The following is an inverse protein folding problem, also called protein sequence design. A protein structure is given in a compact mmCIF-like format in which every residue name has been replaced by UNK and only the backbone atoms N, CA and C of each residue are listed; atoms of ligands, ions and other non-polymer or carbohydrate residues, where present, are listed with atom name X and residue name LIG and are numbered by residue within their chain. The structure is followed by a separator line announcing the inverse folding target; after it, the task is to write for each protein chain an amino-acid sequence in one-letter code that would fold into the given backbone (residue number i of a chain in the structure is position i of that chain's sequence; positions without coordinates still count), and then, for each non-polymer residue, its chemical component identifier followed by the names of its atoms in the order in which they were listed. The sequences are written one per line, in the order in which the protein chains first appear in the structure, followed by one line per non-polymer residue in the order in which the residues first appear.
data_IF_136244045357
#
_entry.id   IF_136244045357
#
_cell.length_a   1.000
_cell.length_b   1.000
_cell.length_c   1.000
_cell.angle_alpha   90.00
_cell.angle_beta   90.00
_cell.angle_gamma   90.00
#
_symmetry.space_group_name_H-M   'P 1'
#
loop_
_entity.id
_entity.type
_entity.pdbx_description
1 polymer ?
#
# COMPACT_ATOMS: atom_id res chain seq x y z
N UNK A 1 34.32 -23.99 -7.17
CA UNK A 1 32.99 -23.67 -8.31
C UNK A 1 31.83 -24.12 -7.68
N UNK A 2 30.86 -22.99 -7.94
CA UNK A 2 29.21 -23.54 -7.67
C UNK A 2 28.77 -23.27 -8.69
N UNK A 3 27.89 -24.57 -9.64
CA UNK A 3 26.70 -24.14 -10.09
C UNK A 3 25.86 -24.67 -9.71
N UNK A 4 24.43 -23.73 -9.95
CA UNK A 4 23.28 -23.76 -9.33
C UNK A 4 22.06 -24.03 -11.13
N UNK A 5 21.37 -24.50 -10.72
CA UNK A 5 20.63 -25.66 -11.96
C UNK A 5 19.33 -25.79 -11.84
N UNK A 6 18.16 -25.45 -12.87
CA UNK A 6 16.96 -25.67 -12.37
C UNK A 6 16.16 -26.89 -13.00
N UNK A 7 16.12 -27.75 -12.21
CA UNK A 7 15.62 -29.10 -12.48
C UNK A 7 14.62 -29.14 -13.52
N UNK A 8 14.30 -29.34 -14.75
CA UNK A 8 12.98 -29.32 -16.20
C UNK A 8 11.34 -29.83 -15.19
N UNK A 9 11.23 -28.79 -15.14
CA UNK A 9 9.69 -28.44 -14.08
C UNK A 9 8.70 -28.93 -15.41
N UNK A 10 8.34 -30.31 -14.85
CA UNK A 10 7.48 -30.86 -15.79
C UNK A 10 5.74 -31.23 -15.12
N UNK A 11 4.74 -30.56 -15.55
CA UNK A 11 3.63 -30.81 -15.58
C UNK A 11 3.06 -32.33 -15.37
N UNK A 12 2.62 -33.00 -14.31
CA UNK A 12 2.20 -34.21 -13.97
C UNK A 12 0.34 -34.17 -14.44
N UNK A 13 0.23 -35.48 -15.40
CA UNK A 13 -1.47 -35.03 -15.48
C UNK A 13 -1.43 -36.63 -14.80
N UNK A 14 -2.24 -36.44 -13.38
CA UNK A 14 -3.23 -37.41 -12.69
C UNK A 14 -4.67 -37.81 -13.35
N UNK A 15 -4.87 -39.46 -13.71
CA UNK A 15 -6.12 -39.22 -14.04
C UNK A 15 -7.14 -40.16 -13.02
N UNK A 16 -7.92 -39.64 -12.71
CA UNK A 16 -9.05 -40.32 -11.82
C UNK A 16 -10.06 -40.90 -12.56
N UNK A 17 -10.10 -42.53 -12.82
CA UNK A 17 -11.43 -42.90 -13.48
C UNK A 17 -12.51 -42.99 -12.35
N UNK A 18 -13.58 -42.64 -11.98
CA UNK A 18 -14.95 -42.91 -11.40
C UNK A 18 -15.96 -43.71 -12.20
N UNK A 19 -16.06 -45.30 -11.50
CA UNK A 19 -16.75 -45.97 -12.31
C UNK A 19 -17.85 -45.92 -11.73
N UNK A 20 -18.85 -46.03 -12.02
CA UNK A 20 -20.33 -46.18 -12.12
C UNK A 20 -20.93 -47.58 -12.34
N UNK A 21 -21.62 -48.33 -11.02
CA UNK A 21 -22.35 -48.96 -11.57
C UNK A 21 -23.89 -48.54 -11.45
N UNK A 22 -24.75 -49.87 -12.01
CA UNK A 22 -26.19 -49.97 -11.81
C UNK A 22 -26.41 -51.18 -10.65
N UNK A 23 -27.64 -50.87 -9.44
CA UNK A 23 -27.89 -51.35 -8.41
C UNK A 23 -29.64 -52.31 -9.82
N UNK A 24 -29.70 -53.91 -9.07
CA UNK A 24 -30.87 -54.50 -9.43
C UNK A 24 -31.98 -53.72 -9.46
N UNK A 25 -32.24 -52.75 -8.66
CA UNK A 25 -33.03 -51.57 -8.09
C UNK A 25 -33.37 -50.53 -9.21
N UNK A 26 -32.35 -50.19 -9.90
CA UNK A 26 -32.50 -49.24 -10.97
C UNK A 26 -31.64 -48.17 -10.46
N UNK A 27 -31.24 -47.75 -9.25
CA UNK A 27 -30.09 -46.32 -8.82
C UNK A 27 -28.63 -46.99 -8.92
N UNK A 28 -28.46 -46.02 -9.88
CA UNK A 28 -27.05 -45.59 -10.32
C UNK A 28 -26.01 -45.07 -9.55
N UNK A 29 -25.12 -45.56 -8.98
CA UNK A 29 -23.93 -45.13 -7.66
C UNK A 29 -22.73 -44.87 -8.30
N UNK A 30 -21.82 -44.10 -8.55
CA UNK A 30 -20.87 -43.76 -9.06
C UNK A 30 -19.67 -43.24 -7.58
N UNK A 31 -18.88 -43.83 -8.19
CA UNK A 31 -17.39 -43.64 -7.06
C UNK A 31 -17.40 -42.23 -6.90
N UNK A 32 -16.60 -41.69 -5.23
CA UNK A 32 -16.68 -40.81 -4.97
C UNK A 32 -15.39 -40.30 -5.23
N UNK A 33 -14.96 -38.92 -5.66
CA UNK A 33 -13.61 -38.15 -6.20
C UNK A 33 -12.70 -38.57 -4.81
N UNK A 34 -11.45 -38.54 -5.11
CA UNK A 34 -10.49 -38.50 -3.64
C UNK A 34 -10.45 -37.47 -3.59
N UNK A 35 -10.03 -37.12 -2.44
CA UNK A 35 -10.24 -35.79 -1.55
C UNK A 35 -9.13 -34.82 -2.41
N UNK A 36 -9.09 -33.62 -2.59
CA UNK A 36 -8.93 -32.10 -3.22
C UNK A 36 -8.80 -32.61 -4.44
N UNK A 37 -9.34 -33.63 -5.04
CA UNK A 37 -10.08 -33.22 -6.20
C UNK A 37 -11.37 -32.53 -7.29
N UNK A 38 -10.60 -31.18 -8.22
CA UNK A 38 -11.74 -30.56 -8.77
C UNK A 38 -12.37 -31.48 -9.17
N UNK A 39 -13.93 -30.74 -8.88
CA UNK A 39 -14.98 -31.32 -10.26
C UNK A 39 -15.16 -31.13 -11.22
N UNK A 40 -14.15 -30.17 -11.94
CA UNK A 40 -13.83 -29.86 -13.27
C UNK A 40 -13.55 -31.06 -13.74
N UNK A 41 -13.94 -31.40 -15.33
CA UNK A 41 -13.11 -32.51 -16.11
C UNK A 41 -11.85 -32.30 -16.01
N UNK A 42 -11.10 -31.22 -15.86
CA UNK A 42 -9.28 -30.70 -15.84
C UNK A 42 -9.23 -29.99 -14.48
N UNK A 43 -8.42 -30.33 -13.49
CA UNK A 43 -8.25 -29.18 -12.43
C UNK A 43 -7.13 -29.28 -12.78
N UNK A 44 -5.65 -28.07 -12.14
CA UNK A 44 -4.72 -28.19 -12.17
C UNK A 44 -4.33 -27.69 -10.53
N UNK A 45 -3.24 -28.26 -10.33
CA UNK A 45 -2.79 -28.14 -8.87
C UNK A 45 -2.27 -27.43 -8.20
N UNK A 46 -2.26 -27.10 -6.79
CA UNK A 46 -2.34 -26.14 -6.28
C UNK A 46 -0.95 -24.92 -6.35
N UNK A 47 0.25 -25.60 -7.02
CA UNK A 47 1.35 -25.55 -6.97
C UNK A 47 0.99 -24.56 -8.19
N UNK A 48 0.71 -24.78 -9.22
CA UNK A 48 0.46 -23.79 -10.56
C UNK A 48 -0.74 -22.72 -10.26
N UNK A 49 -1.61 -23.11 -9.27
CA UNK A 49 -2.27 -22.19 -9.08
C UNK A 49 -1.68 -20.91 -8.13
N UNK A 50 -0.98 -20.95 -7.30
CA UNK A 50 -0.03 -20.08 -6.46
C UNK A 50 1.00 -19.57 -7.49
N UNK A 51 1.50 -20.30 -8.49
CA UNK A 51 2.50 -19.45 -9.63
C UNK A 51 1.97 -18.40 -10.64
N UNK A 52 0.69 -18.93 -10.70
CA UNK A 52 -0.33 -18.23 -11.48
C UNK A 52 -0.44 -16.57 -10.48
N UNK A 53 -0.93 -16.83 -9.54
CA UNK A 53 -1.26 -15.87 -8.84
C UNK A 53 -0.31 -15.00 -8.61
N UNK A 54 0.77 -15.59 -7.97
CA UNK A 54 2.09 -14.59 -7.85
C UNK A 54 2.56 -14.13 -9.69
N UNK A 55 2.35 -14.59 -10.25
CA UNK A 55 2.69 -13.54 -11.77
C UNK A 55 1.74 -12.83 -12.24
N UNK A 56 0.39 -13.08 -11.72
CA UNK A 56 -0.77 -11.82 -12.01
C UNK A 56 -0.69 -10.68 -11.16
N UNK A 57 -0.44 -11.00 -9.84
CA UNK A 57 -0.36 -9.91 -8.43
C UNK A 57 0.59 -9.18 -8.30
N UNK A 58 2.12 -9.72 -8.15
CA UNK A 58 3.00 -9.43 -7.51
C UNK A 58 3.83 -8.67 -9.38
N UNK A 59 3.98 -9.68 -10.23
CA UNK A 59 4.62 -9.44 -11.18
C UNK A 59 4.00 -8.59 -12.66
N UNK A 60 2.71 -8.38 -12.44
CA UNK A 60 1.20 -7.77 -13.31
C UNK A 60 1.04 -8.08 -14.44
N UNK A 61 1.76 -9.48 -14.70
CA UNK A 61 2.01 -10.52 -15.99
C UNK A 61 0.18 -10.18 -16.46
N UNK A 62 0.04 -9.82 -17.81
CA UNK A 62 -1.37 -9.83 -18.33
C UNK A 62 -1.69 -11.54 -17.91
N UNK A 63 -2.92 -12.43 -18.28
CA UNK A 63 -3.47 -12.86 -18.19
C UNK A 63 -3.40 -13.87 -19.08
N UNK A 64 -3.49 -13.65 -20.48
CA UNK A 64 -2.95 -14.58 -21.72
C UNK A 64 -1.81 -14.94 -21.75
N UNK A 65 -0.69 -14.10 -21.01
CA UNK A 65 0.69 -13.92 -21.11
C UNK A 65 0.74 -14.97 -19.79
N UNK A 66 0.45 -14.72 -19.01
CA UNK A 66 0.85 -15.72 -18.03
C UNK A 66 0.25 -17.12 -18.15
N UNK A 67 -0.81 -17.69 -18.95
CA UNK A 67 -1.66 -19.06 -19.24
C UNK A 67 -0.04 -19.43 -20.80
N UNK A 68 0.46 -18.64 -21.34
CA UNK A 68 1.45 -19.12 -22.50
C UNK A 68 2.55 -19.44 -21.72
N UNK A 69 2.78 -18.47 -20.33
CA UNK A 69 4.67 -18.40 -19.80
C UNK A 69 4.20 -19.90 -18.96
N UNK A 70 2.73 -20.30 -18.09
CA UNK A 70 3.27 -21.69 -17.57
C UNK A 70 3.23 -22.82 -18.52
N UNK A 71 2.46 -22.81 -19.90
CA UNK A 71 2.32 -23.50 -20.63
C UNK A 71 4.50 -24.01 -21.70
N UNK A 72 4.71 -22.85 -21.96
CA UNK A 72 6.28 -22.56 -21.79
C UNK A 72 7.15 -23.36 -21.55
N UNK A 73 6.90 -23.36 -19.81
CA UNK A 73 7.68 -23.17 -19.15
C UNK A 73 7.17 -24.94 -18.39
N UNK A 74 6.15 -25.18 -18.19
CA UNK A 74 5.88 -26.93 -17.51
C UNK A 74 5.02 -27.68 -18.65
N UNK A 75 4.79 -27.41 -19.97
CA UNK A 75 3.80 -28.07 -20.75
C UNK A 75 2.27 -28.16 -20.13
N UNK A 76 1.87 -27.19 -18.81
CA UNK A 76 0.67 -27.53 -18.69
C UNK A 76 -0.25 -26.23 -19.60
N UNK A 77 -1.44 -26.37 -19.79
CA UNK A 77 -2.40 -25.59 -20.71
C UNK A 77 -3.96 -25.07 -19.84
N UNK A 78 -3.47 -24.28 -18.70
CA UNK A 78 -4.40 -23.64 -18.19
C UNK A 78 -5.12 -22.75 -18.87
N UNK A 79 -6.55 -22.31 -19.50
CA UNK A 79 -7.05 -21.36 -20.05
C UNK A 79 -7.30 -20.26 -19.35
N UNK A 80 -7.19 -19.20 -20.23
CA UNK A 80 -7.16 -17.51 -19.30
C UNK A 80 -8.23 -17.80 -18.78
N UNK A 81 -9.35 -18.17 -18.87
CA UNK A 81 -10.67 -18.17 -17.69
C UNK A 81 -10.33 -18.84 -16.39
N UNK A 82 -9.36 -19.93 -16.49
CA UNK A 82 -9.16 -20.40 -15.20
C UNK A 82 -8.07 -19.64 -14.74
N UNK A 83 -6.76 -19.16 -15.50
CA UNK A 83 -6.16 -18.01 -14.98
C UNK A 83 -6.84 -16.59 -14.27
N UNK A 84 -7.54 -16.57 -14.59
CA UNK A 84 -8.61 -15.30 -14.56
C UNK A 84 -9.37 -15.25 -13.36
N UNK A 85 -9.83 -16.01 -12.83
CA UNK A 85 -10.89 -16.93 -11.74
C UNK A 85 -9.49 -17.02 -10.40
N UNK A 86 -8.08 -17.26 -11.00
CA UNK A 86 -7.45 -17.37 -9.67
C UNK A 86 -7.47 -16.18 -9.01
N UNK A 87 -7.59 -14.93 -9.24
CA UNK A 87 -7.36 -13.88 -8.36
C UNK A 87 -8.45 -13.53 -7.55
N UNK A 88 -9.81 -14.21 -7.60
CA UNK A 88 -10.84 -14.59 -7.08
C UNK A 88 -10.82 -15.58 -5.85
N UNK A 89 -10.39 -16.69 -6.09
CA UNK A 89 -10.41 -17.54 -5.05
C UNK A 89 -9.20 -17.13 -3.88
N UNK A 90 -8.19 -16.78 -4.88
CA UNK A 90 -6.68 -16.13 -4.05
C UNK A 90 -7.71 -15.01 -2.85
N UNK A 91 -8.29 -14.51 -2.91
CA UNK A 91 -8.83 -13.03 -2.62
C UNK A 91 -9.52 -13.48 -1.41
N UNK A 92 -10.69 -14.78 -1.55
CA UNK A 92 -11.34 -15.11 -0.83
C UNK A 92 -10.74 -15.75 0.52
N UNK A 93 -9.22 -16.35 -0.08
CA UNK A 93 -8.79 -17.64 1.03
C UNK A 93 -7.75 -16.61 1.89
N UNK A 94 -6.90 -15.21 1.05
CA UNK A 94 -6.69 -14.64 2.38
C UNK A 94 -7.95 -13.46 3.06
N UNK A 95 -9.10 -13.23 2.91
CA UNK A 95 -9.84 -12.50 3.06
C UNK A 95 -9.89 -12.62 4.86
N UNK A 96 -10.03 -13.43 5.82
CA UNK A 96 -9.49 -13.19 7.14
C UNK A 96 -8.36 -12.72 7.46
N UNK A 97 -7.24 -12.76 6.75
CA UNK A 97 -6.00 -11.66 6.88
C UNK A 97 -6.08 -10.55 6.88
N UNK A 98 -6.93 -9.78 5.78
CA UNK A 98 -7.32 -8.57 4.71
C UNK A 98 -7.86 -8.24 6.27
N UNK A 99 -8.82 -8.60 6.40
CA UNK A 99 -9.72 -7.93 8.01
C UNK A 99 -9.08 -7.53 9.22
N UNK A 100 -8.17 -8.82 9.45
CA UNK A 100 -7.05 -8.78 10.65
C UNK A 100 -6.20 -7.25 9.83
N UNK A 101 -5.47 -7.47 9.32
CA UNK A 101 -4.33 -6.17 8.95
C UNK A 101 -5.53 -4.79 9.09
N UNK A 102 -6.18 -4.64 8.23
CA UNK A 102 -7.33 -3.37 8.66
C UNK A 102 -7.40 -3.56 10.27
N UNK A 103 -7.60 -4.08 10.49
CA UNK A 103 -8.03 -4.21 12.28
C UNK A 103 -6.98 -3.60 13.21
N UNK A 104 -5.87 -4.07 12.66
CA UNK A 104 -4.34 -4.26 13.77
C UNK A 104 -3.96 -2.59 12.96
N UNK A 105 -4.04 -1.82 11.93
CA UNK A 105 -3.88 -0.67 11.74
C UNK A 105 -4.64 0.09 11.81
N UNK A 106 -5.72 0.25 12.76
CA UNK A 106 -7.32 0.69 12.97
C UNK A 106 -6.33 1.13 14.73
N UNK A 107 -5.69 0.15 15.13
CA UNK A 107 -5.61 0.03 16.80
C UNK A 107 -3.87 0.64 16.40
N UNK A 108 -2.70 0.70 15.52
CA UNK A 108 -1.75 1.02 15.82
C UNK A 108 -1.25 2.48 15.67
N UNK A 109 -0.11 2.86 16.98
CA UNK A 109 0.54 3.72 16.88
C UNK A 109 0.17 4.92 15.70
N UNK A 110 0.94 4.25 14.96
CA UNK A 110 1.64 5.13 13.45
C UNK A 110 0.88 4.53 12.48
N UNK A 111 0.38 5.20 11.38
CA UNK A 111 -0.52 4.34 10.14
C UNK A 111 0.20 5.47 8.54
N UNK A 112 0.91 5.02 8.08
CA UNK A 112 1.34 5.96 7.04
C UNK A 112 -0.17 5.70 5.88
N UNK A 113 -0.60 6.82 5.10
CA UNK A 113 -2.15 6.86 4.43
C UNK A 113 -1.60 7.47 3.18
N UNK A 114 -2.42 6.93 2.13
CA UNK A 114 -2.18 7.92 0.76
C UNK A 114 -2.95 7.03 -0.31
N UNK A 115 -2.86 8.06 -1.68
CA UNK A 115 -4.09 7.27 -2.38
C UNK A 115 -3.61 7.83 -3.83
N UNK A 116 -3.51 7.12 -4.63
CA UNK A 116 -2.83 7.11 -5.76
C UNK A 116 -3.79 6.80 -7.13
N UNK A 117 -4.27 7.58 -7.94
CA UNK A 117 -5.01 7.16 -8.97
C UNK A 117 -5.35 5.81 -10.53
N UNK A 118 -6.03 5.21 -9.97
CA UNK A 118 -6.03 4.14 -11.03
C UNK A 118 -7.06 4.11 -11.81
N UNK A 119 -6.97 3.81 -13.02
CA UNK A 119 -7.29 3.53 -14.21
C UNK A 119 -8.45 2.42 -14.19
N UNK A 120 -9.46 2.41 -13.38
CA UNK A 120 -10.40 1.19 -13.61
C UNK A 120 -11.81 1.40 -14.04
N UNK A 121 -12.44 0.44 -14.44
CA UNK A 121 -13.99 -0.11 -14.78
C UNK A 121 -13.80 0.89 -16.56
N UNK A 122 -15.22 1.59 -16.73
CA UNK A 122 -15.56 2.50 -18.02
C UNK A 122 -14.44 3.05 -18.33
N UNK A 123 -14.21 3.65 -19.49
CA UNK A 123 -13.35 4.70 -19.88
C UNK A 123 -12.99 6.16 -19.31
N UNK A 124 -14.17 6.69 -19.07
CA UNK A 124 -13.87 7.62 -17.82
C UNK A 124 -14.26 8.06 -16.42
N UNK A 125 -14.02 6.58 -16.12
CA UNK A 125 -13.59 6.21 -14.67
C UNK A 125 -12.57 6.41 -14.11
N UNK A 126 -12.29 7.34 -12.93
CA UNK A 126 -11.38 7.50 -11.87
C UNK A 126 -11.64 7.14 -11.15
N UNK A 127 -10.75 6.09 -10.43
CA UNK A 127 -11.18 5.51 -9.40
C UNK A 127 -9.48 5.91 -8.46
N UNK A 128 -9.23 5.57 -6.57
CA UNK A 128 -7.94 5.70 -6.17
C UNK A 128 -7.76 4.24 -5.59
N UNK A 129 -6.28 4.15 -5.73
CA UNK A 129 -6.26 2.98 -4.67
C UNK A 129 -5.84 4.17 -3.56
N UNK A 130 -6.51 3.56 -2.60
CA UNK A 130 -6.32 4.16 -1.02
C UNK A 130 -5.12 3.50 -0.76
N UNK A 131 -4.33 3.58 0.00
CA UNK A 131 -3.06 2.71 1.25
C UNK A 131 -3.06 3.27 2.60
N UNK A 132 -3.34 2.25 3.35
CA UNK A 132 -3.09 2.13 4.78
C UNK A 132 -1.99 1.67 5.21
N UNK A 133 -0.60 1.92 5.86
CA UNK A 133 -0.05 0.66 5.99
C UNK A 133 1.25 1.19 7.28
N UNK A 134 1.73 0.28 7.92
CA UNK A 134 3.05 0.49 8.19
C UNK A 134 4.21 -0.13 8.32
N UNK A 135 5.27 -0.47 8.96
CA UNK A 135 6.68 -1.05 8.91
C UNK A 135 6.31 -3.02 8.59
N UNK A 136 5.70 -2.90 9.24
CA UNK A 136 4.79 -5.01 9.25
C UNK A 136 3.71 -4.86 8.23
N UNK A 137 3.04 -4.09 8.47
CA UNK A 137 1.31 -4.51 7.48
C UNK A 137 0.67 -3.22 6.51
N UNK A 138 0.17 -3.92 5.47
CA UNK A 138 -0.09 -3.02 4.30
C UNK A 138 -1.41 -3.53 3.59
N UNK A 139 -2.64 -2.55 3.93
CA UNK A 139 -4.24 -2.75 3.48
C UNK A 139 -4.31 -1.89 2.21
N UNK A 140 -5.28 -2.08 1.20
CA UNK A 140 -5.29 -1.27 0.30
C UNK A 140 -6.93 -1.37 0.13
N UNK A 141 -7.95 0.14 -0.47
CA UNK A 141 -8.71 -0.31 -0.61
C UNK A 141 -9.04 0.34 -1.73
N UNK A 142 -10.33 -0.15 -2.67
CA UNK A 142 -10.77 0.98 -4.14
C UNK A 142 -11.31 1.62 -4.18
N UNK A 143 -11.47 3.16 -4.18
CA UNK A 143 -12.52 4.05 -4.19
C UNK A 143 -12.40 5.04 -4.96
N UNK A 144 -13.00 6.12 -4.34
CA UNK A 144 -12.94 7.22 -4.81
C UNK A 144 -12.39 8.20 -4.25
N UNK A 145 -12.23 9.70 -4.23
CA UNK A 145 -10.85 10.81 -3.63
C UNK A 145 -12.17 11.81 -2.75
N UNK A 146 -13.51 10.98 -2.44
CA UNK A 146 -14.24 11.52 -1.54
C UNK A 146 -14.87 11.86 -0.19
N UNK A 147 -15.56 12.11 0.41
CA UNK A 147 -15.60 11.56 1.70
C UNK A 147 -16.08 10.31 2.46
N UNK A 148 -17.34 9.75 1.45
CA UNK A 148 -17.52 8.92 1.45
C UNK A 148 -16.99 7.34 1.71
N UNK A 149 -16.26 7.56 0.52
CA UNK A 149 -14.76 6.59 0.20
C UNK A 149 -13.99 6.73 1.80
N UNK A 150 -13.40 8.23 2.26
CA UNK A 150 -12.40 8.28 3.35
C UNK A 150 -13.31 7.25 4.45
N UNK A 151 -14.58 7.56 4.89
CA UNK A 151 -15.16 7.68 6.08
C UNK A 151 -15.50 5.67 6.10
N UNK A 152 -15.33 5.01 4.84
CA UNK A 152 -14.92 3.02 4.49
C UNK A 152 -13.66 2.97 4.60
N UNK A 153 -12.57 4.22 4.73
CA UNK A 153 -11.16 3.74 4.64
C UNK A 153 -10.90 2.80 6.53
N UNK A 154 -9.51 3.36 6.62
CA UNK A 154 -9.71 2.91 7.95
C UNK A 154 -8.90 4.36 8.87
N UNK A 155 -9.35 5.22 8.42
CA UNK A 155 -9.44 6.75 8.68
C UNK A 155 -10.33 7.18 9.52
N UNK A 156 -11.37 6.80 9.92
CA UNK A 156 -12.34 7.26 10.78
C UNK A 156 -12.23 6.28 12.66
N UNK A 157 -11.05 5.12 12.39
CA UNK A 157 -10.87 3.58 13.32
C UNK A 157 -9.60 4.46 13.63
N UNK A 158 -8.33 4.87 13.07
CA UNK A 158 -7.33 4.93 13.68
C UNK A 158 -7.53 5.84 15.13
N UNK A 159 -6.24 5.42 16.09
CA UNK A 159 -6.47 6.36 17.24
C UNK A 159 -5.15 6.92 17.51
N UNK A 160 -4.30 6.78 16.52
CA UNK A 160 -3.23 7.07 16.51
C UNK A 160 -2.25 8.25 15.82
N UNK A 161 -1.55 8.10 15.02
CA UNK A 161 -0.52 9.08 14.51
C UNK A 161 -0.97 8.86 12.84
N UNK A 162 -1.57 9.90 11.72
CA UNK A 162 -1.60 9.76 10.56
C UNK A 162 -0.34 10.30 10.10
N UNK A 163 0.25 10.01 9.10
CA UNK A 163 1.42 9.81 8.62
C UNK A 163 1.05 10.29 7.17
N UNK A 164 0.50 11.30 6.60
CA UNK A 164 -0.14 11.29 5.24
C UNK A 164 0.64 12.65 4.89
N UNK A 165 0.40 13.14 3.42
CA UNK A 165 0.50 14.27 2.42
C UNK A 165 -0.22 15.56 3.25
N UNK A 166 -0.40 16.23 2.42
CA UNK A 166 -1.55 17.23 3.04
C UNK A 166 -2.73 17.89 2.30
N UNK A 167 -2.97 16.39 1.66
CA UNK A 167 -4.40 16.47 1.08
C UNK A 167 -5.43 17.08 2.14
N UNK A 168 -6.38 18.08 1.96
CA UNK A 168 -6.90 18.56 2.76
C UNK A 168 -8.37 17.45 3.44
N UNK A 169 -8.54 16.67 2.50
CA UNK A 169 -9.56 15.61 3.03
C UNK A 169 -9.25 15.04 4.24
N UNK A 170 -7.85 14.32 4.38
CA UNK A 170 -6.92 14.32 6.13
C UNK A 170 -7.83 14.95 7.11
N UNK A 171 -7.85 16.13 7.11
CA UNK A 171 -7.96 17.27 8.20
C UNK A 171 -9.73 17.40 8.42
N UNK A 172 -10.37 16.93 7.42
CA UNK A 172 -11.85 16.76 7.97
C UNK A 172 -12.39 16.23 8.99
N UNK A 173 -12.96 17.26 10.36
CA UNK A 173 -13.52 17.16 11.46
C UNK A 173 -14.46 15.46 11.49
N UNK A 174 -15.13 15.27 10.25
CA UNK A 174 -16.04 14.08 10.34
C UNK A 174 -15.35 12.99 10.34
N UNK A 175 -14.63 12.97 10.15
CA UNK A 175 -13.69 11.49 9.78
C UNK A 175 -13.36 11.10 11.74
N UNK A 176 -13.17 11.87 12.43
CA UNK A 176 -13.10 12.21 13.80
C UNK A 176 -11.43 12.61 14.29
N UNK A 177 -11.02 12.78 15.35
CA UNK A 177 -9.50 13.76 15.68
C UNK A 177 -8.62 12.47 15.64
N UNK A 178 -7.70 13.23 15.51
CA UNK A 178 -6.21 12.29 15.21
C UNK A 178 -5.38 13.16 15.29
N UNK A 179 -3.87 12.47 15.47
CA UNK A 179 -2.97 13.62 15.15
C UNK A 179 -2.41 13.61 13.84
N UNK A 180 -1.76 14.15 13.17
CA UNK A 180 -0.79 13.99 12.32
C UNK A 180 0.37 14.51 11.77
N UNK A 181 1.24 13.68 11.02
CA UNK A 181 2.65 13.20 10.59
C UNK A 181 2.26 13.93 9.26
N UNK A 182 3.05 15.42 8.81
CA UNK A 182 2.45 15.76 7.21
C UNK A 182 3.85 15.35 6.53
N UNK A 183 3.54 15.01 5.81
CA UNK A 183 5.18 13.97 4.91
C UNK A 183 6.23 15.22 4.69
N UNK A 184 7.55 15.34 5.45
CA UNK A 184 8.22 16.04 4.96
C UNK A 184 9.06 16.15 3.62
N UNK A 185 8.69 14.76 2.87
CA UNK A 185 9.28 14.88 1.61
C UNK A 185 8.12 15.45 0.70
N UNK A 186 7.30 15.99 1.15
CA UNK A 186 6.14 16.64 -0.12
C UNK A 186 6.73 18.14 0.45
N UNK A 187 6.96 18.67 1.44
CA UNK A 187 7.05 19.79 2.18
C UNK A 187 8.61 20.25 1.52
N UNK A 188 9.40 19.63 1.52
CA UNK A 188 10.74 19.80 1.27
C UNK A 188 10.71 19.95 -0.06
N UNK A 189 10.20 19.25 -0.95
CA UNK A 189 9.42 19.41 -2.58
C UNK A 189 8.84 21.07 -2.78
N UNK A 190 7.52 21.34 -2.29
CA UNK A 190 7.57 22.70 -1.78
C UNK A 190 7.91 23.67 -2.09
N UNK A 191 9.05 23.19 -0.78
CA UNK A 191 10.14 24.48 -0.57
C UNK A 191 11.00 24.35 -1.65
N UNK A 192 11.20 23.60 -2.24
CA UNK A 192 12.32 23.71 -3.72
C UNK A 192 11.88 24.43 -4.87
N UNK A 193 10.42 23.89 -4.74
CA UNK A 193 9.97 24.52 -5.42
C UNK A 193 10.07 26.59 -5.17
N UNK A 194 9.70 26.58 -3.98
CA UNK A 194 9.89 27.89 -3.57
C UNK A 194 10.85 28.61 -4.29
N UNK A 195 11.95 28.29 -3.70
CA UNK A 195 13.61 28.08 -3.88
C UNK A 195 13.84 28.85 -5.52
N UNK A 196 13.15 28.36 -6.29
CA UNK A 196 13.18 28.52 -7.87
C UNK A 196 11.89 29.91 -7.79
N UNK A 197 11.26 29.97 -7.20
CA UNK A 197 10.16 30.76 -7.59
C UNK A 197 10.67 32.16 -6.91
N UNK A 198 11.55 32.31 -5.73
CA UNK A 198 12.25 33.34 -4.92
C UNK A 198 13.42 33.21 -4.83
N UNK A 199 14.24 33.12 -6.03
CA UNK A 199 15.36 33.14 -5.62
C UNK A 199 16.55 33.90 -5.53
N UNK A 200 16.32 34.91 -4.45
CA UNK A 200 16.87 36.02 -3.64
C UNK A 200 16.25 35.87 -2.37
N UNK A 201 15.46 34.83 -1.87
CA UNK A 201 14.61 34.73 -0.66
C UNK A 201 15.36 33.44 -0.29
N UNK A 202 15.90 33.64 1.23
CA UNK A 202 16.20 33.14 2.30
C UNK A 202 15.95 31.72 2.93
N UNK A 203 14.59 32.04 3.31
CA UNK A 203 13.67 30.81 3.80
C UNK A 203 13.74 29.75 3.31
N UNK A 204 13.33 29.64 2.38
CA UNK A 204 12.81 28.40 1.45
C UNK A 204 13.90 27.46 1.90
N UNK A 205 15.04 27.30 1.67
CA UNK A 205 16.78 26.70 1.37
C UNK A 205 17.26 26.39 3.41
N UNK A 206 16.77 27.55 4.28
CA UNK A 206 16.50 27.60 5.85
C UNK A 206 15.63 26.19 6.19
N UNK A 207 14.14 26.65 5.38
CA UNK A 207 13.53 25.60 6.10
C UNK A 207 13.86 23.92 5.75
N UNK A 208 14.66 24.27 4.05
CA UNK A 208 15.05 22.95 3.75
C UNK A 208 16.30 22.07 4.68
N UNK A 209 16.72 23.26 4.58
CA UNK A 209 17.92 22.87 5.94
C UNK A 209 17.80 22.47 6.80
N UNK A 210 16.62 23.02 8.00
CA UNK A 210 16.21 22.76 9.39
C UNK A 210 14.91 21.16 9.13
N UNK A 211 14.69 21.32 7.98
CA UNK A 211 13.70 19.86 7.88
C UNK A 211 14.97 18.43 7.89
N UNK A 212 15.77 18.80 6.69
CA UNK A 212 16.48 17.78 6.51
C UNK A 212 17.69 17.73 7.69
N UNK A 213 17.80 18.86 8.53
CA UNK A 213 18.86 18.53 9.93
C UNK A 213 18.15 17.51 11.09
N UNK A 214 16.66 18.12 10.92
CA UNK A 214 15.88 16.86 12.01
C UNK A 214 15.89 15.60 11.39
N UNK A 215 15.44 15.11 10.36
CA UNK A 215 15.37 14.08 10.13
C UNK A 215 16.68 13.16 10.08
N UNK A 216 17.85 13.61 10.05
CA UNK A 216 19.03 13.33 9.99
C UNK A 216 19.43 12.88 11.27
N UNK A 217 18.74 13.94 12.41
CA UNK A 217 18.99 13.92 13.62
C UNK A 217 18.49 12.75 14.84
N UNK A 218 17.16 12.57 14.05
CA UNK A 218 16.28 11.60 14.14
C UNK A 218 16.50 10.14 14.01
N UNK A 219 16.88 10.21 12.69
CA UNK A 219 17.50 9.00 11.98
C UNK A 219 19.12 8.28 13.30
N UNK A 220 19.99 9.24 13.19
CA UNK A 220 21.19 8.97 13.79
C UNK A 220 20.37 9.02 15.24
N UNK A 221 19.72 9.46 15.77
CA UNK A 221 19.14 8.88 17.21
C UNK A 221 18.41 7.41 16.99
N UNK A 222 17.91 7.03 16.23
CA UNK A 222 17.38 5.39 16.29
C UNK A 222 18.39 4.77 15.81
N UNK A 223 19.26 4.77 15.47
CA UNK A 223 20.61 4.27 15.22
C UNK A 223 21.58 3.96 16.42
N UNK A 224 21.31 5.11 17.14
CA UNK A 224 21.82 4.88 18.19
C UNK A 224 21.45 4.34 19.38
N UNK A 225 20.13 3.45 19.49
CA UNK A 225 19.14 3.18 19.80
C UNK A 225 18.43 4.31 20.94
N UNK A 226 18.59 5.47 21.04
CA UNK A 226 17.93 6.41 21.61
C UNK A 226 16.47 6.98 21.42
N UNK A 227 16.09 7.16 22.01
CA UNK A 227 14.61 7.54 22.21
C UNK A 227 13.99 8.91 21.52
N UNK A 228 15.06 9.57 21.58
CA UNK A 228 14.66 11.33 21.33
C UNK A 228 15.94 11.67 20.75
N UNK A 229 16.03 13.02 20.03
CA UNK A 229 17.12 13.61 19.44
C UNK A 229 17.71 14.47 20.78
N UNK A 230 19.01 14.47 20.43
CA UNK A 230 19.80 15.27 21.20
C UNK A 230 18.87 16.99 21.71
N UNK A 231 18.89 17.45 22.86
CA UNK A 231 17.98 18.44 22.92
C UNK A 231 18.54 19.77 22.32
N UNK A 232 19.80 19.82 22.71
CA UNK A 232 20.54 21.14 22.02
C UNK A 232 20.21 20.99 20.12
N UNK A 233 20.20 20.12 19.33
CA UNK A 233 20.33 19.78 18.19
C UNK A 233 18.92 20.32 18.00
N UNK A 234 17.78 19.37 18.82
CA UNK A 234 16.63 19.85 18.16
C UNK A 234 16.24 21.20 18.37
N UNK A 235 16.56 21.63 19.85
CA UNK A 235 16.05 23.54 19.75
C UNK A 235 17.06 23.79 18.85
N UNK A 236 18.07 23.77 18.41
CA UNK A 236 18.90 24.57 16.89
C UNK A 236 17.80 24.50 15.86
N UNK A 237 17.91 23.47 15.01
CA UNK A 237 16.52 22.83 14.27
C UNK A 237 15.60 23.64 14.48
N UNK A 238 14.56 23.14 15.51
CA UNK A 238 13.54 23.72 15.77
C UNK A 238 13.38 25.66 15.75
N UNK A 239 14.41 26.39 16.00
CA UNK A 239 14.69 28.05 16.46
C UNK A 239 14.74 28.35 14.57
N UNK A 240 15.77 27.37 13.87
CA UNK A 240 15.84 27.81 12.36
C UNK A 240 14.52 27.09 11.19
N UNK A 241 13.61 26.66 12.10
CA UNK A 241 12.25 26.29 11.00
C UNK A 241 11.19 27.44 11.13
N UNK A 242 10.98 27.84 12.69
CA UNK A 242 10.56 29.01 13.20
C UNK A 242 10.73 30.32 12.33
N UNK A 243 12.05 30.48 12.53
CA UNK A 243 12.69 32.10 12.21
C UNK A 243 12.71 32.01 10.43
N UNK A 244 13.17 30.75 9.75
CA UNK A 244 12.55 31.08 8.17
C UNK A 244 10.93 30.56 7.89
N UNK A 245 10.24 29.94 9.02
CA UNK A 245 8.71 30.44 8.59
C UNK A 245 8.76 31.91 8.86
N UNK A 246 9.38 32.88 10.10
CA UNK A 246 8.87 33.99 9.94
C UNK A 246 9.83 35.03 9.29
N UNK A 247 10.38 34.51 8.39
CA UNK A 247 11.23 35.71 7.54
C UNK A 247 10.41 35.31 6.34
N UNK A 248 9.79 34.40 5.83
CA UNK A 248 9.29 33.94 4.33
C UNK A 248 8.01 34.58 4.34
N UNK A 249 7.30 34.71 5.62
CA UNK A 249 5.92 35.21 5.99
C UNK A 249 5.99 37.42 6.17
N UNK A 250 7.35 37.69 6.48
CA UNK A 250 7.49 38.62 5.91
C UNK A 250 8.00 39.41 4.86
N UNK A 251 8.45 38.16 3.50
CA UNK A 251 8.62 38.76 2.38
C UNK A 251 7.60 38.39 1.43
N UNK A 252 7.05 37.42 2.04
CA UNK A 252 5.59 36.73 0.69
C UNK A 252 4.53 37.78 1.52
N UNK A 253 3.89 38.58 1.16
CA UNK A 253 2.86 39.21 1.82
C UNK A 253 1.68 38.79 1.60
N UNK A 254 0.36 38.25 1.89
CA UNK A 254 -0.82 38.37 1.23
C UNK A 254 -1.55 39.19 0.55
N UNK A 255 -2.28 38.74 -0.28
CA UNK A 255 -2.68 39.31 -1.12
C UNK A 255 -3.66 39.93 -0.98
N UNK A 256 -4.23 41.58 -0.36
CA UNK A 256 -5.75 41.92 0.00
C UNK A 256 -7.03 41.15 -0.85
N UNK A 257 -8.32 41.43 -0.50
CA UNK A 257 -9.46 40.79 -0.81
C UNK A 257 -9.89 39.84 -0.94
N UNK A 258 -11.43 39.12 -1.24
CA UNK A 258 -12.00 38.12 -0.62
C UNK A 258 -11.21 37.04 -0.84
N UNK A 259 -11.27 35.82 -0.01
CA UNK A 259 -10.59 34.06 -0.57
C UNK A 259 -11.31 33.32 -1.55
N UNK A 260 -12.52 33.90 -1.88
CA UNK A 260 -13.46 33.38 -3.16
C UNK A 260 -13.05 34.06 -4.44
N UNK A 261 -11.73 35.19 -4.08
CA UNK A 261 -11.92 35.66 -5.83
C UNK A 261 -10.22 35.87 -6.14
N UNK A 262 -9.57 36.02 -4.59
CA UNK A 262 -8.17 36.52 -5.07
C UNK A 262 -7.50 34.85 -4.29
N UNK A 263 -6.47 34.41 -5.23
CA UNK A 263 -5.68 33.51 -4.77
C UNK A 263 -4.21 33.84 -4.24
N UNK A 264 -4.09 33.33 -3.59
CA UNK A 264 -2.52 33.73 -2.52
C UNK A 264 -1.62 32.90 -3.20
N UNK A 265 -0.11 33.21 -3.13
CA UNK A 265 0.77 33.11 -3.78
C UNK A 265 1.14 31.46 -2.85
N UNK A 266 1.64 30.19 -3.72
CA UNK A 266 1.65 29.09 -3.46
C UNK A 266 2.50 29.09 -1.85
N UNK A 267 3.88 29.62 -2.10
CA UNK A 267 4.94 29.80 -0.84
C UNK A 267 4.29 30.53 0.11
N UNK A 268 3.32 31.75 0.12
CA UNK A 268 2.27 32.47 1.09
C UNK A 268 1.58 30.93 1.66
N UNK A 269 0.84 30.50 1.08
CA UNK A 269 -0.02 29.31 1.81
C UNK A 269 0.80 28.00 2.40
N UNK A 270 1.88 27.77 1.36
CA UNK A 270 3.08 26.62 2.35
C UNK A 270 3.49 27.49 3.82
N UNK A 271 3.73 28.95 3.66
CA UNK A 271 4.35 29.08 4.96
C UNK A 271 3.21 29.38 6.12
N UNK A 272 2.17 29.77 5.64
CA UNK A 272 0.93 29.44 6.67
C UNK A 272 0.71 28.36 7.21
N UNK A 273 0.73 27.01 6.28
CA UNK A 273 0.52 25.23 6.87
C UNK A 273 1.70 25.50 8.27
N UNK A 274 3.02 25.88 7.54
CA UNK A 274 4.13 25.59 8.27
C UNK A 274 4.51 26.23 9.41
N UNK A 275 3.62 27.80 10.18
CA UNK A 275 2.98 28.18 10.88
C UNK A 275 2.03 27.49 11.94
N UNK A 276 0.52 27.31 11.45
CA UNK A 276 -0.25 27.13 11.78
C UNK A 276 -0.28 25.23 12.11
N UNK A 277 0.65 24.27 11.70
CA UNK A 277 0.57 23.19 12.04
C UNK A 277 1.93 22.96 11.51
N UNK A 278 2.84 24.05 12.82
CA UNK A 278 4.17 23.58 13.38
C UNK A 278 4.26 21.96 13.74
N UNK A 279 3.13 21.45 14.78
CA UNK A 279 3.38 20.96 15.59
C UNK A 279 3.51 19.41 14.58
N UNK A 280 2.30 19.49 13.80
CA UNK A 280 2.20 18.17 13.11
C UNK A 280 3.33 17.75 12.11
N UNK A 281 3.70 19.31 11.26
CA UNK A 281 5.53 18.85 10.63
C UNK A 281 6.47 18.59 11.21
N UNK A 282 6.36 18.69 12.66
CA UNK A 282 7.29 18.67 13.21
C UNK A 282 7.76 17.73 14.66
N UNK A 283 6.29 16.83 14.43
CA UNK A 283 5.84 15.91 15.56
C UNK A 283 7.04 14.63 15.62
N UNK A 284 7.48 14.15 14.28
CA UNK A 284 8.77 12.97 14.47
C UNK A 284 9.90 12.93 14.83
N UNK A 285 9.93 14.52 15.52
CA UNK A 285 11.43 15.01 15.80
C UNK A 285 10.99 15.11 16.98
N UNK A 286 10.08 15.06 17.83
CA UNK A 286 9.35 14.47 19.15
C UNK A 286 8.94 13.21 19.72
N UNK A 287 8.65 12.32 18.88
CA UNK A 287 8.29 11.05 18.81
C UNK A 287 8.71 10.35 17.72
N UNK A 288 10.23 9.15 18.15
CA UNK A 288 11.06 8.89 17.09
C UNK A 288 10.33 7.41 16.40
N UNK A 289 9.16 7.13 17.34
CA UNK A 289 8.23 5.97 15.94
C UNK A 289 7.68 6.95 15.32
N UNK A 290 7.40 8.01 15.01
CA UNK A 290 6.65 8.27 13.73
C UNK A 290 7.64 9.11 13.01
N UNK A 291 7.95 8.34 11.75
CA UNK A 291 8.77 8.37 10.36
C UNK A 291 7.86 9.77 9.96
N UNK A 292 9.61 10.63 9.28
CA UNK A 292 9.14 11.89 8.66
C UNK A 292 8.30 12.31 7.46
N UNK A 293 8.47 10.81 7.27
CA UNK A 293 8.03 11.07 5.91
C UNK A 293 6.93 9.69 5.50
N UNK A 294 6.33 9.84 4.43
CA UNK A 294 5.21 8.82 3.78
C UNK A 294 5.78 8.15 2.94
N UNK A 295 6.83 7.52 3.10
CA UNK A 295 7.47 7.01 2.44
C UNK A 295 7.15 5.68 1.90
N UNK A 296 6.72 5.15 3.21
CA UNK A 296 5.99 3.78 3.09
C UNK A 296 4.76 3.40 2.17
N UNK A 297 3.81 4.20 2.36
CA UNK A 297 2.40 4.00 1.41
C UNK A 297 3.15 4.25 0.09
N UNK A 298 3.70 5.13 -0.37
CA UNK A 298 4.28 5.52 -1.38
C UNK A 298 5.05 4.15 -2.26
N UNK A 299 6.40 3.73 -1.49
CA UNK A 299 6.50 2.15 -1.79
C UNK A 299 5.11 1.40 -2.29
N UNK A 300 4.45 1.19 -1.48
CA UNK A 300 3.70 0.02 -1.03
C UNK A 300 1.93 0.71 -2.53
N UNK A 301 2.13 1.33 -3.01
CA UNK A 301 1.46 2.11 -3.80
C UNK A 301 2.49 2.43 -5.15
N UNK A 302 3.27 2.59 -5.35
CA UNK A 302 3.98 2.13 -6.35
C UNK A 302 3.83 1.32 -7.53
N UNK A 303 4.22 -0.08 -7.12
CA UNK A 303 3.40 -1.52 -8.09
C UNK A 303 2.42 -0.98 -8.87
N UNK A 304 1.46 -0.20 -8.10
CA UNK A 304 0.10 -0.19 -8.86
C UNK A 304 0.48 0.47 -10.45
N UNK A 305 1.57 1.78 -10.35
CA UNK A 305 1.09 2.58 -11.44
C UNK A 305 2.10 1.62 -12.67
N UNK A 306 3.38 0.38 -12.33
CA UNK A 306 3.87 -0.50 -13.07
C UNK A 306 3.06 -1.62 -13.82
N UNK A 307 1.91 -1.67 -12.83
CA UNK A 307 1.12 -2.51 -12.91
C UNK A 307 0.15 -1.29 -14.54
N UNK A 308 -0.09 -0.76 -14.04
CA UNK A 308 -0.85 0.22 -15.23
C UNK A 308 0.18 0.88 -16.28
N UNK A 309 1.33 0.61 -16.80
CA UNK A 309 1.91 0.66 -17.73
C UNK A 309 2.46 -0.68 -18.43
N UNK A 310 2.15 -1.59 -17.44
CA UNK A 310 2.11 -2.80 -18.05
C UNK A 310 0.71 -3.64 -18.91
N UNK A 311 -0.22 -3.42 -18.21
CA UNK A 311 -1.83 -3.89 -18.76
C UNK A 311 -2.97 -2.62 -19.25
N UNK A 312 -2.47 -1.74 -18.31
CA UNK A 312 -2.98 -0.25 -19.04
C UNK A 312 -4.48 -0.32 -17.91
N UNK A 313 -5.61 -0.62 -18.40
CA UNK A 313 -6.92 -0.12 -17.58
C UNK A 313 -7.41 -1.52 -16.88
N UNK A 314 -7.97 -1.16 -16.19
CA UNK A 314 -8.48 -2.60 -15.28
C UNK A 314 -9.91 -2.94 -15.71
N UNK A 315 -10.47 -3.73 -16.31
CA UNK A 315 -12.13 -3.25 -16.86
C UNK A 315 -12.96 -3.50 -15.78
N UNK A 316 -12.62 -4.40 -14.59
CA UNK A 316 -13.59 -5.00 -13.56
C UNK A 316 -12.96 -4.13 -12.26
N UNK A 317 -13.88 -3.52 -11.54
CA UNK A 317 -13.96 -2.82 -10.30
C UNK A 317 -13.74 -4.06 -9.34
N UNK A 318 -14.52 -5.26 -9.65
CA UNK A 318 -14.54 -6.39 -8.77
C UNK A 318 -13.03 -6.91 -8.27
N UNK A 319 -12.53 -7.58 -9.52
CA UNK A 319 -11.60 -7.82 -9.86
C UNK A 319 -10.17 -7.16 -9.66
N UNK A 320 -10.40 -6.00 -9.41
CA UNK A 320 -9.26 -4.72 -9.20
C UNK A 320 -9.36 -5.22 -7.37
N UNK A 321 -10.43 -5.29 -6.79
CA UNK A 321 -10.67 -5.28 -4.95
C UNK A 321 -9.55 -6.95 -4.76
N UNK A 322 -10.03 -7.79 -5.54
CA UNK A 322 -9.59 -9.26 -5.32
C UNK A 322 -7.93 -8.77 -5.58
N UNK A 323 -7.59 -7.96 -6.73
CA UNK A 323 -6.15 -8.32 -6.78
C UNK A 323 -5.82 -7.27 -5.60
N UNK A 324 -5.68 -6.77 -5.30
CA UNK A 324 -5.52 -5.23 -4.17
C UNK A 324 -5.77 -5.65 -2.46
N UNK A 325 -6.43 -6.51 -2.81
CA UNK A 325 -6.36 -7.78 -1.43
C UNK A 325 -5.81 -8.78 -1.40
N UNK A 326 -5.26 -9.73 -2.25
CA UNK A 326 -4.26 -10.37 -2.52
C UNK A 326 -2.65 -9.37 -2.14
N UNK A 327 -2.80 -8.56 -3.23
CA UNK A 327 -1.41 -7.71 -2.95
C UNK A 327 -1.17 -7.03 -1.50
N UNK A 328 -2.35 -6.72 -0.74
CA UNK A 328 -2.09 -5.90 0.94
C UNK A 328 -1.82 -7.42 1.50
N UNK A 329 -2.14 -8.51 1.42
CA UNK A 329 -1.73 -9.74 2.00
C UNK A 329 -0.15 -9.73 1.79
N UNK A 330 0.38 -10.22 0.63
CA UNK A 330 1.68 -10.81 0.16
C UNK A 330 2.56 -9.09 0.69
N UNK A 331 2.42 -7.78 0.69
CA UNK A 331 3.12 -6.83 0.94
C UNK A 331 3.15 -7.48 2.79
N UNK A 332 1.84 -7.30 3.14
CA UNK A 332 2.74 -7.64 4.68
C UNK A 332 3.22 -8.88 5.08
N UNK A 333 3.19 -9.99 3.87
CA UNK A 333 4.34 -11.12 4.21
C UNK A 333 5.33 -10.83 3.98
N UNK A 334 5.76 -10.14 2.53
CA UNK A 334 7.31 -9.54 2.47
C UNK A 334 7.72 -8.65 3.83
N UNK A 335 6.87 -8.13 4.50
CA UNK A 335 7.45 -7.83 5.15
C UNK A 335 7.61 -8.14 6.88
N UNK A 336 7.62 -9.48 6.93
CA UNK A 336 7.72 -10.50 7.91
C UNK A 336 8.44 -11.14 7.40
N UNK A 337 9.39 -11.10 6.46
CA UNK A 337 10.34 -11.64 5.78
C UNK A 337 10.06 -13.44 5.33
N UNK A 338 8.69 -13.90 4.87
CA UNK A 338 8.12 -15.07 4.67
C UNK A 338 8.03 -14.90 3.15
N UNK A 339 8.55 -16.20 2.63
CA UNK A 339 8.36 -16.84 1.11
C UNK A 339 6.43 -16.69 0.64
N UNK A 340 6.77 -15.51 -0.05
CA UNK A 340 5.20 -15.41 -0.92
C UNK A 340 4.96 -16.34 -1.84
N UNK A 341 5.56 -17.31 -2.08
CA UNK A 341 5.18 -18.58 -2.65
C UNK A 341 4.36 -19.89 -2.01
N UNK A 342 5.34 -19.72 -1.01
CA UNK A 342 4.80 -20.53 0.09
C UNK A 342 3.61 -20.33 1.09
N UNK A 343 3.54 -18.79 1.03
CA UNK A 343 2.02 -18.34 1.88
C UNK A 343 1.15 -18.58 1.06
N UNK A 344 1.40 -17.92 -0.11
CA UNK A 344 -0.01 -18.24 -1.12
C UNK A 344 -0.14 -19.89 -1.36
N UNK A 345 0.38 -20.63 -1.64
CA UNK A 345 0.12 -21.76 -1.87
C UNK A 345 -0.63 -22.64 -0.43
N UNK A 346 -0.05 -21.84 0.50
CA UNK A 346 -0.82 -22.25 2.14
C UNK A 346 -2.41 -21.54 2.04
N UNK A 347 -2.20 -20.44 1.72
CA UNK A 347 -3.17 -19.76 2.04
C UNK A 347 -4.47 -20.23 1.22
N UNK A 348 -4.14 -21.29 -0.37
CA UNK A 348 -4.83 -21.70 -1.30
C UNK A 348 -5.55 -23.35 -0.79
N UNK A 349 -4.42 -23.87 0.09
CA UNK A 349 -5.01 -24.68 0.99
C UNK A 349 -5.69 -24.61 2.43
N UNK A 350 -6.15 -23.40 2.93
CA UNK A 350 -6.28 -23.21 3.74
C UNK A 350 -5.97 -23.14 4.90
N UNK A 351 -4.55 -22.85 4.89
CA UNK A 351 -3.23 -22.85 6.18
C UNK A 351 -2.70 -21.36 5.73
N UNK A 352 -4.12 -20.97 6.30
CA UNK A 352 -3.68 -19.09 5.82
C UNK A 352 -3.06 -19.25 7.26
N UNK A 353 -1.42 -18.30 6.89
CA UNK A 353 -0.73 -16.96 7.70
C UNK A 353 -1.63 -16.23 8.24
N UNK A 354 -1.44 -15.79 9.54
CA UNK A 354 -2.00 -14.13 10.02
C UNK A 354 -1.09 -13.62 10.90
N UNK A 355 -0.79 -12.72 10.68
CA UNK A 355 0.01 -11.47 10.87
C UNK A 355 0.08 -11.87 12.69
N UNK A 356 1.08 -11.39 13.33
CA UNK A 356 1.00 -11.89 14.99
C UNK A 356 -0.19 -10.63 15.50
N UNK A 357 -0.15 -10.89 16.81
CA UNK A 357 -0.49 -9.67 17.57
C UNK A 357 0.20 -8.57 17.69
N UNK A 358 -0.01 -7.23 17.69
CA UNK A 358 1.12 -6.57 18.32
C UNK A 358 2.18 -6.85 19.21
N UNK A 359 3.33 -7.18 19.62
CA UNK A 359 3.96 -7.37 21.04
C UNK A 359 3.39 -5.93 21.58
N UNK A 360 3.19 -6.37 22.94
CA UNK A 360 2.74 -5.64 23.85
C UNK A 360 4.22 -4.68 24.31
N UNK A 361 3.37 -3.36 24.04
CA UNK A 361 4.73 -2.52 23.92
C UNK A 361 5.30 -2.34 25.43
#
# INVERSE_FOLDING_TARGET
HQQIEIPLVVARRLQHNLHTVACRCGRVHTAARPAGVSAAPVGHGVNLQAWCVYLLVVHAIPVHRCAELVAALTGAEPSPGFVHGLIGRAAAAVARANARIRMLLTLAYVVCCDESPLRVGPKKAKKYLLVACNQLLTWYMLGGRDMATFKQFVLAEVTGVVVHDRYQIYDATNLGTRDHQLCAAHLIRDLEDCAETYPKARWPRQLQMALRGLIHAANLARQQGTDAIAAGTLAMFTRMFRGGVAVGLSEVKRVPGPAKTVTQPVGRVLLEVLRDRADDVLRFAHDLRIPPTNNQAERDLRPAKTQQKISGRLRSERHTRHRYAVRGYLSTVIKHGLDVMTVLRDALLGKLWMPPDPATA
#
